data_IF_813454917208
#
_entry.id   IF_813454917208
#
_cell.length_a   1.000
_cell.length_b   1.000
_cell.length_c   1.000
_cell.angle_alpha   90.00
_cell.angle_beta   90.00
_cell.angle_gamma   90.00
#
_symmetry.space_group_name_H-M   'P 1'
#
loop_
_entity.id
_entity.type
_entity.pdbx_description
1 polymer ?
#
# COMPACT_ATOMS: atom_id res chain seq x y z
N UNK A 1 -33.33 -9.10 -12.04
CA UNK A 1 -32.91 -8.41 -10.82
C UNK A 1 -31.54 -8.75 -10.54
N UNK A 2 -31.46 -10.39 -10.75
CA UNK A 2 -30.18 -11.45 -10.18
C UNK A 2 -28.95 -10.88 -9.66
N UNK A 3 -28.26 -10.08 -11.50
CA UNK A 3 -27.08 -9.81 -11.22
C UNK A 3 -26.47 -8.72 -10.59
N UNK A 4 -27.68 -8.05 -10.06
CA UNK A 4 -26.98 -6.73 -9.19
C UNK A 4 -27.19 -7.22 -7.64
N UNK A 5 -27.65 -7.60 -7.18
CA UNK A 5 -27.60 -8.49 -5.84
C UNK A 5 -26.12 -9.18 -5.74
N UNK A 6 -25.75 -10.32 -7.08
CA UNK A 6 -24.71 -11.02 -7.10
C UNK A 6 -23.38 -10.00 -6.99
N UNK A 7 -23.60 -8.88 -7.60
CA UNK A 7 -22.38 -7.88 -7.56
C UNK A 7 -22.13 -7.35 -6.56
N UNK A 8 -23.25 -6.66 -5.84
CA UNK A 8 -23.25 -6.14 -4.06
C UNK A 8 -22.80 -6.54 -3.34
N UNK A 9 -23.24 -8.16 -3.21
CA UNK A 9 -22.68 -9.11 -2.28
C UNK A 9 -21.20 -9.35 -2.80
N UNK A 10 -20.75 -9.52 -3.73
CA UNK A 10 -19.39 -9.83 -3.65
C UNK A 10 -18.74 -8.57 -3.67
N UNK A 11 -19.03 -7.47 -3.89
CA UNK A 11 -18.41 -5.80 -3.54
C UNK A 11 -17.93 -5.94 -2.36
N UNK A 12 -19.38 -6.21 -1.06
CA UNK A 12 -19.15 -5.94 0.64
C UNK A 12 -18.23 -7.22 1.06
N UNK A 13 -18.31 -8.39 0.20
CA UNK A 13 -17.47 -9.71 0.29
C UNK A 13 -15.89 -8.97 0.20
N UNK A 14 -15.30 -8.73 -0.97
CA UNK A 14 -14.26 -8.51 -1.39
C UNK A 14 -13.34 -7.07 -0.64
N UNK A 15 -14.67 -5.82 -0.41
CA UNK A 15 -14.41 -4.80 0.42
C UNK A 15 -13.80 -5.61 2.02
N UNK A 16 -14.33 -6.16 2.46
CA UNK A 16 -14.35 -6.44 3.48
C UNK A 16 -12.57 -7.34 3.84
N UNK A 17 -12.86 -8.54 2.81
CA UNK A 17 -11.04 -9.10 2.87
C UNK A 17 -10.15 -8.02 2.39
N UNK A 18 -10.33 -7.23 1.35
CA UNK A 18 -9.65 -6.40 0.94
C UNK A 18 -8.89 -5.35 2.32
N UNK A 19 -10.20 -4.66 2.81
CA UNK A 19 -9.80 -3.76 4.08
C UNK A 19 -8.85 -4.38 5.46
N UNK A 20 -9.73 -5.76 5.59
CA UNK A 20 -8.48 -6.62 6.85
C UNK A 20 -7.27 -6.84 6.20
N UNK A 21 -6.86 -7.78 5.15
CA UNK A 21 -5.51 -7.51 4.73
C UNK A 21 -4.41 -6.30 4.45
N UNK A 22 -5.33 -5.23 3.83
CA UNK A 22 -4.42 -4.05 4.32
C UNK A 22 -4.09 -3.28 5.41
N UNK A 23 -5.42 -3.27 6.36
CA UNK A 23 -4.83 -2.91 7.68
C UNK A 23 -3.63 -4.09 8.27
N UNK A 24 -4.12 -5.00 8.48
CA UNK A 24 -2.60 -5.68 9.17
C UNK A 24 -1.38 -5.62 8.26
N UNK A 25 -1.31 -5.67 6.76
CA UNK A 25 0.01 -4.81 6.35
C UNK A 25 0.53 -3.51 6.75
N UNK A 26 -0.59 -3.20 6.78
CA UNK A 26 0.03 -1.54 6.92
C UNK A 26 0.32 -1.04 8.31
N UNK A 27 -0.47 -1.61 9.18
CA UNK A 27 0.25 -1.69 10.89
C UNK A 27 1.23 -2.53 11.34
N UNK A 28 1.76 -3.22 10.36
CA UNK A 28 3.13 -4.02 10.54
C UNK A 28 4.22 -3.22 9.59
N UNK A 29 3.98 -2.82 8.70
CA UNK A 29 4.71 -1.60 7.80
C UNK A 29 5.14 -0.45 8.97
N UNK A 30 4.23 0.28 9.69
CA UNK A 30 4.50 1.05 9.81
C UNK A 30 5.20 0.86 11.86
N UNK A 31 4.76 -0.17 12.47
CA UNK A 31 5.16 -0.50 13.50
C UNK A 31 6.67 -1.21 13.58
N UNK A 32 6.81 -2.04 12.33
CA UNK A 32 7.96 -2.45 11.85
C UNK A 32 8.88 -1.71 11.83
N UNK A 33 8.85 -0.81 11.25
CA UNK A 33 9.59 0.88 10.60
C UNK A 33 10.12 1.18 12.07
N UNK A 34 9.29 1.60 13.17
CA UNK A 34 9.46 1.99 14.78
C UNK A 34 10.24 1.46 15.47
N UNK A 35 10.15 0.00 15.17
CA UNK A 35 10.86 -1.07 16.12
C UNK A 35 12.28 -1.24 15.66
N UNK A 36 12.23 -1.36 14.07
CA UNK A 36 13.37 -1.29 13.52
C UNK A 36 14.81 -0.22 14.30
N UNK A 37 14.04 0.74 13.98
CA UNK A 37 14.61 2.13 14.15
C UNK A 37 15.40 2.33 15.53
N UNK A 38 14.07 2.34 16.35
CA UNK A 38 14.56 1.97 17.84
C UNK A 38 15.55 0.71 18.07
N UNK A 39 15.67 -0.21 17.87
CA UNK A 39 16.59 -1.49 17.47
C UNK A 39 18.03 -1.17 17.42
N UNK A 40 18.07 -0.03 15.92
CA UNK A 40 19.15 -0.12 15.43
C UNK A 40 20.23 1.34 16.03
N UNK A 41 19.09 2.42 16.68
CA UNK A 41 19.83 3.36 17.74
C UNK A 41 20.20 2.79 18.76
N UNK A 42 19.42 1.36 19.39
CA UNK A 42 20.22 0.89 20.57
C UNK A 42 21.41 -0.24 20.16
N UNK A 43 21.51 -0.82 19.24
CA UNK A 43 22.47 -1.60 18.92
C UNK A 43 23.72 -0.62 18.00
N UNK A 44 23.38 0.28 17.26
CA UNK A 44 24.64 1.16 16.91
C UNK A 44 25.26 1.61 17.92
N UNK A 45 24.18 2.67 18.96
CA UNK A 45 25.12 3.60 20.24
C UNK A 45 25.99 4.05 20.09
N UNK A 46 26.46 4.50 18.78
CA UNK A 46 27.58 5.97 18.68
C UNK A 46 26.66 6.99 19.31
N UNK A 47 28.17 7.93 19.77
CA UNK A 47 27.81 9.00 20.42
C UNK A 47 27.74 10.35 19.35
N UNK A 48 27.96 10.09 18.13
CA UNK A 48 28.02 10.73 16.96
C UNK A 48 26.89 10.18 16.23
N UNK A 49 25.63 11.42 16.23
CA UNK A 49 24.11 11.06 15.32
C UNK A 49 24.62 11.35 13.68
N UNK A 50 25.78 11.65 13.34
CA UNK A 50 26.50 11.24 12.22
C UNK A 50 27.20 10.49 11.68
N UNK A 51 27.79 9.15 12.34
CA UNK A 51 28.29 7.70 11.93
C UNK A 51 26.79 6.94 12.04
N UNK A 52 26.01 7.13 13.25
CA UNK A 52 24.79 6.66 13.11
C UNK A 52 24.14 6.36 12.31
N UNK A 53 23.92 7.66 11.82
CA UNK A 53 22.76 8.10 10.38
C UNK A 53 23.88 7.79 8.79
N UNK A 54 25.22 7.59 8.87
CA UNK A 54 25.70 7.28 7.98
C UNK A 54 25.57 5.64 7.69
N UNK A 55 25.42 4.68 9.14
CA UNK A 55 25.96 3.27 8.80
C UNK A 55 24.37 2.60 8.75
N UNK A 56 23.74 3.36 9.04
CA UNK A 56 22.18 2.64 9.25
C UNK A 56 21.65 3.14 7.47
N UNK A 57 22.09 4.29 7.21
CA UNK A 57 21.41 4.27 5.57
C UNK A 57 22.18 3.62 4.66
N UNK A 58 23.59 3.63 5.15
CA UNK A 58 24.18 2.35 4.00
C UNK A 58 23.87 1.37 4.27
N UNK A 59 23.66 0.11 5.54
CA UNK A 59 23.20 -0.53 5.61
C UNK A 59 21.59 -0.36 4.90
N UNK A 60 20.46 0.04 4.88
CA UNK A 60 19.70 0.24 4.12
C UNK A 60 19.82 0.27 2.58
N UNK A 61 20.85 1.13 2.45
CA UNK A 61 21.11 1.30 1.00
C UNK A 61 21.30 -0.49 0.36
N UNK A 62 22.04 -0.67 0.72
CA UNK A 62 22.70 -2.47 0.63
C UNK A 62 21.00 -3.12 0.52
N UNK A 63 20.68 -3.20 1.46
CA UNK A 63 19.17 -4.21 1.29
C UNK A 63 18.49 -3.17 0.11
N UNK A 64 18.55 -2.11 -0.18
CA UNK A 64 17.38 -1.94 -1.17
C UNK A 64 17.87 -2.04 -2.61
N UNK A 65 19.62 -2.13 -2.70
CA UNK A 65 20.19 -2.57 -3.93
C UNK A 65 20.26 -4.35 -4.19
N UNK A 66 19.99 -5.21 -2.77
CA UNK A 66 19.83 -6.20 -2.97
C UNK A 66 18.56 -6.35 -3.44
N UNK A 67 17.38 -5.93 -2.73
CA UNK A 67 15.84 -5.96 -3.30
C UNK A 67 15.84 -5.77 -4.85
N UNK A 68 16.91 -4.96 -5.31
CA UNK A 68 16.39 -4.26 -7.07
C UNK A 68 16.89 -5.70 -7.81
N UNK A 69 18.06 -6.36 -6.78
CA UNK A 69 18.74 -7.26 -7.69
C UNK A 69 18.10 -8.75 -7.51
N UNK A 70 17.70 -9.21 -6.85
CA UNK A 70 16.35 -10.16 -5.89
C UNK A 70 15.16 -10.39 -7.29
N UNK A 71 14.25 -8.99 -7.39
CA UNK A 71 13.25 -8.57 -7.93
C UNK A 71 13.60 -8.22 -9.71
N UNK A 72 14.51 -8.22 -10.01
CA UNK A 72 15.11 -7.97 -11.78
C UNK A 72 14.64 -6.34 -11.77
N UNK A 73 14.25 -5.42 -10.99
CA UNK A 73 13.69 -4.08 -11.30
C UNK A 73 14.83 -3.04 -11.78
N UNK A 74 14.14 -2.81 -12.76
CA UNK A 74 14.76 -1.37 -13.40
C UNK A 74 14.18 0.04 -12.72
N UNK A 75 13.15 -0.17 -12.38
CA UNK A 75 12.94 0.97 -11.73
C UNK A 75 11.97 0.52 -10.22
N UNK A 76 12.13 1.20 -9.18
CA UNK A 76 11.15 0.96 -8.26
C UNK A 76 9.64 1.50 -8.62
N UNK A 77 8.41 0.77 -8.37
CA UNK A 77 7.19 1.39 -8.47
C UNK A 77 6.62 2.27 -7.25
N UNK A 78 6.02 2.86 -7.29
CA UNK A 78 4.89 4.47 -6.44
C UNK A 78 3.73 4.14 -6.54
N UNK A 79 2.64 5.43 -5.84
CA UNK A 79 1.67 5.57 -5.95
C UNK A 79 1.24 6.57 -7.24
N UNK A 80 2.08 7.05 -8.36
CA UNK A 80 2.02 7.34 -9.48
C UNK A 80 1.72 6.10 -10.15
N UNK A 81 2.35 4.99 -10.09
CA UNK A 81 2.00 3.85 -10.84
C UNK A 81 0.62 3.04 -10.45
N UNK A 82 0.11 3.54 -9.02
CA UNK A 82 -1.46 3.10 -8.59
C UNK A 82 -2.29 4.00 -9.35
N UNK A 83 -2.05 4.95 -9.05
CA UNK A 83 -2.90 5.68 -10.11
C UNK A 83 -3.12 5.77 -11.68
N UNK A 84 -1.94 5.53 -12.43
CA UNK A 84 -1.69 4.62 -13.42
C UNK A 84 -2.75 3.77 -14.03
N UNK A 85 -2.54 2.79 -13.10
CA UNK A 85 -3.03 1.23 -12.64
C UNK A 85 -4.68 1.61 -12.48
N UNK A 86 -5.02 2.17 -11.95
CA UNK A 86 -6.34 2.34 -11.28
C UNK A 86 -7.49 2.98 -12.83
N UNK A 87 -6.95 3.69 -13.44
CA UNK A 87 -7.49 4.33 -14.89
C UNK A 87 -7.12 3.81 -16.16
N UNK A 88 -6.54 2.83 -16.50
CA UNK A 88 -6.19 1.87 -17.58
C UNK A 88 -7.47 1.26 -18.04
N UNK A 89 -6.95 0.48 -19.27
CA UNK A 89 -7.95 -0.40 -19.61
C UNK A 89 -7.63 -1.80 -19.12
N UNK A 90 -6.34 -2.18 -19.31
CA UNK A 90 -5.23 -3.78 -18.87
C UNK A 90 -5.66 -3.48 -17.58
N UNK A 91 -4.95 -2.77 -16.56
CA UNK A 91 -5.13 -2.49 -15.37
C UNK A 91 -4.43 -3.43 -14.69
N UNK A 92 -3.29 -3.35 -14.85
CA UNK A 92 -2.50 -4.63 -14.48
C UNK A 92 -1.51 -3.74 -13.72
N UNK A 93 -1.49 -3.58 -12.60
CA UNK A 93 -0.35 -3.22 -11.48
C UNK A 93 0.68 -4.34 -11.29
N UNK A 94 1.51 -3.97 -11.71
CA UNK A 94 2.77 -5.39 -11.49
C UNK A 94 2.97 -6.07 -10.09
N UNK A 95 2.44 -6.92 -9.62
CA UNK A 95 1.90 -7.14 -8.29
C UNK A 95 3.65 -7.49 -7.78
N UNK A 96 4.21 -8.26 -8.51
CA UNK A 96 5.62 -8.25 -7.91
C UNK A 96 6.67 -7.68 -7.38
N UNK A 97 6.82 -6.95 -8.76
CA UNK A 97 7.01 -5.36 -8.33
C UNK A 97 6.74 -4.21 -7.11
N UNK A 98 5.62 -4.30 -7.26
CA UNK A 98 4.79 -3.49 -6.13
C UNK A 98 5.03 -3.70 -4.83
N UNK A 99 5.17 -4.98 -4.61
CA UNK A 99 5.42 -5.98 -3.44
C UNK A 99 6.98 -5.32 -2.83
N UNK A 100 7.54 -5.60 -3.91
CA UNK A 100 9.11 -5.35 -3.76
C UNK A 100 9.67 -3.84 -3.52
N UNK A 101 8.87 -3.00 -4.24
CA UNK A 101 9.13 -1.57 -4.43
C UNK A 101 8.86 -0.72 -2.80
N UNK A 102 7.51 -1.92 -2.61
CA UNK A 102 7.00 -1.32 -1.34
C UNK A 102 8.22 -1.81 -0.27
N UNK A 103 8.24 -2.83 -0.21
CA UNK A 103 9.41 -3.09 0.93
C UNK A 103 11.04 -2.41 0.86
N UNK A 104 11.39 -2.03 -0.50
CA UNK A 104 12.39 -1.42 -0.73
C UNK A 104 12.01 0.18 0.04
N UNK A 105 11.19 0.75 0.27
CA UNK A 105 11.03 1.64 0.71
C UNK A 105 10.63 1.38 2.20
N UNK A 106 10.02 0.89 2.41
CA UNK A 106 10.43 0.40 3.96
C UNK A 106 11.83 0.13 4.59
N UNK A 107 12.31 -0.73 3.79
CA UNK A 107 13.77 -0.47 4.26
C UNK A 107 14.67 1.17 4.20
N UNK A 108 13.93 1.46 3.61
CA UNK A 108 14.84 2.96 3.62
C UNK A 108 14.37 3.47 5.01
N UNK A 109 12.84 3.94 4.73
CA UNK A 109 12.37 4.40 6.35
C UNK A 109 12.97 4.00 7.56
N UNK A 110 12.96 2.46 7.82
CA UNK A 110 13.55 1.64 8.73
C UNK A 110 15.02 2.09 9.06
N UNK A 111 15.81 2.83 8.15
CA UNK A 111 17.66 2.82 7.88
C UNK A 111 17.00 4.66 8.25
N UNK A 112 16.16 4.96 8.38
CA UNK A 112 15.91 6.37 8.98
C UNK A 112 16.49 7.72 7.46
N UNK A 113 15.73 6.86 6.61
CA UNK A 113 15.94 8.17 5.48
C UNK A 113 15.11 9.11 5.51
N UNK A 114 15.31 10.34 5.16
CA UNK A 114 14.20 11.18 5.23
C UNK A 114 13.45 11.12 4.31
N UNK A 115 12.14 10.10 4.03
CA UNK A 115 11.31 9.78 3.45
C UNK A 115 9.97 9.71 4.58
N UNK A 116 8.77 9.93 3.36
CA UNK A 116 7.94 9.40 4.02
C UNK A 116 7.30 8.06 4.03
N UNK A 117 6.04 7.86 4.91
CA UNK A 117 5.43 6.43 5.03
C UNK A 117 4.29 6.32 4.05
N UNK A 118 3.67 7.57 3.45
CA UNK A 118 2.52 7.60 2.58
C UNK A 118 2.51 7.33 1.42
N UNK A 119 3.58 7.35 0.92
CA UNK A 119 3.75 6.62 -0.65
C UNK A 119 3.55 5.06 -0.98
N UNK A 120 4.82 4.61 -0.08
CA UNK A 120 4.69 3.36 0.08
C UNK A 120 3.33 2.93 0.54
N UNK A 121 3.01 2.95 1.80
CA UNK A 121 1.54 2.48 2.01
C UNK A 121 0.29 2.38 1.05
N UNK A 122 0.14 3.63 0.22
CA UNK A 122 -0.39 3.55 -0.56
C UNK A 122 -0.71 2.51 -1.81
N UNK A 123 1.00 2.60 -2.26
CA UNK A 123 1.18 1.55 -3.09
C UNK A 123 0.91 0.10 -2.79
N UNK A 124 1.44 -0.07 -1.73
CA UNK A 124 1.42 -1.18 -0.70
C UNK A 124 -0.28 -1.84 -1.09
N UNK A 125 -1.20 -0.82 -0.44
CA UNK A 125 -2.86 -0.36 -0.50
C UNK A 125 -3.12 -1.07 -2.01
N UNK A 126 -2.88 -0.19 -2.85
CA UNK A 126 -3.49 -0.72 -4.12
C UNK A 126 -2.59 -2.09 -4.99
N UNK A 127 -1.83 -2.78 -4.23
CA UNK A 127 -0.87 -3.81 -4.91
C UNK A 127 -1.62 -4.82 -4.62
N UNK A 128 -2.34 -4.77 -3.11
CA UNK A 128 -2.79 -5.68 -2.39
C UNK A 128 -4.11 -5.76 -2.91
N UNK A 129 -5.02 -4.51 -3.24
CA UNK A 129 -6.11 -4.80 -3.78
C UNK A 129 -5.95 -5.07 -5.42
N UNK A 130 -5.12 -5.17 -6.39
CA UNK A 130 -4.62 -5.87 -7.35
C UNK A 130 -4.39 -6.88 -7.48
N UNK A 131 -4.28 -7.60 -6.33
CA UNK A 131 -3.79 -9.11 -6.28
C UNK A 131 -4.77 -9.82 -5.97
N UNK A 132 -5.59 -8.99 -5.10
CA UNK A 132 -7.29 -9.41 -4.88
C UNK A 132 -7.62 -10.04 -6.00
N UNK A 133 -8.09 -8.63 -7.35
CA UNK A 133 -8.68 -8.70 -7.92
C UNK A 133 -8.00 -10.01 -8.96
N UNK A 134 -6.85 -9.99 -9.48
CA UNK A 134 -6.62 -10.78 -10.06
C UNK A 134 -7.14 -12.50 -9.88
N UNK A 135 -7.49 -12.60 -8.47
CA UNK A 135 -8.03 -13.76 -7.94
C UNK A 135 -9.53 -13.53 -7.87
N UNK A 136 -10.09 -12.66 -8.21
CA UNK A 136 -11.43 -12.68 -8.11
C UNK A 136 -12.45 -12.42 -9.38
N UNK A 137 -13.46 -13.68 -9.14
CA UNK A 137 -14.18 -14.05 -10.26
C UNK A 137 -15.07 -12.57 -10.41
N UNK A 138 -15.36 -11.57 -9.84
CA UNK A 138 -16.34 -10.64 -9.54
C UNK A 138 -16.11 -9.96 -10.85
N UNK A 139 -17.31 -9.18 -10.73
CA UNK A 139 -17.61 -8.27 -12.03
C UNK A 139 -17.15 -6.60 -11.46
N UNK A 140 -16.73 -7.07 -10.92
CA UNK A 140 -16.36 -5.36 -10.01
C UNK A 140 -15.19 -4.98 -11.21
N UNK A 141 -15.16 -3.38 -11.11
CA UNK A 141 -13.59 -2.94 -11.74
C UNK A 141 -12.34 -3.13 -10.69
N UNK A 142 -11.27 -3.10 -11.80
CA UNK A 142 -10.09 -3.46 -10.79
C UNK A 142 -9.48 -1.73 -10.17
N UNK A 143 -10.01 -0.36 -10.39
CA UNK A 143 -9.73 0.71 -10.12
C UNK A 143 -11.09 1.03 -8.73
N UNK A 144 -11.82 -0.52 -8.54
CA UNK A 144 -13.02 -0.11 -6.99
C UNK A 144 -11.39 -1.15 -6.06
N UNK A 145 -11.28 -2.26 -6.60
CA UNK A 145 -10.60 -2.77 -5.88
C UNK A 145 -8.65 -2.26 -5.61
N UNK A 146 -8.33 -1.42 -6.04
CA UNK A 146 -6.56 -0.69 -6.10
C UNK A 146 -7.69 0.31 -5.16
N UNK A 147 -8.65 1.34 -5.30
CA UNK A 147 -9.04 2.37 -4.47
C UNK A 147 -9.55 1.45 -3.25
N UNK A 148 -10.12 0.11 -3.08
CA UNK A 148 -10.39 -0.44 -1.94
C UNK A 148 -9.07 -0.66 -0.67
N UNK A 149 -8.30 -0.88 -1.69
CA UNK A 149 -7.04 -1.53 -0.95
C UNK A 149 -6.17 -0.22 -0.61
N UNK A 150 -5.56 0.80 -0.95
CA UNK A 150 -5.09 2.16 -0.98
C UNK A 150 -5.89 2.88 -0.02
N UNK A 151 -7.29 3.28 0.03
CA UNK A 151 -8.00 3.12 1.28
C UNK A 151 -7.98 2.76 2.76
N UNK A 152 -7.95 1.23 2.35
CA UNK A 152 -8.13 0.62 3.51
C UNK A 152 -6.76 0.93 4.45
N UNK A 153 -5.70 0.64 3.61
CA UNK A 153 -4.07 0.91 4.30
C UNK A 153 -3.99 2.71 4.66
N UNK A 154 -4.50 3.64 3.80
CA UNK A 154 -4.20 4.76 4.72
C UNK A 154 -5.43 4.79 6.06
N UNK A 155 -6.25 4.38 5.97
CA UNK A 155 -7.04 4.30 7.12
C UNK A 155 -6.31 4.06 8.44
N UNK A 156 -5.61 2.64 8.24
CA UNK A 156 -4.87 2.01 9.15
C UNK A 156 -3.89 2.38 9.69
N UNK A 157 -2.93 2.54 8.27
CA UNK A 157 -1.55 3.33 8.41
C UNK A 157 -1.51 5.17 9.26
N UNK A 158 -2.95 5.71 9.32
CA UNK A 158 -3.03 6.98 9.83
C UNK A 158 -3.91 7.10 10.88
N UNK A 159 -4.55 6.23 11.09
CA UNK A 159 -6.04 6.24 12.10
C UNK A 159 -6.69 7.09 11.45
N UNK A 160 -7.55 7.30 10.20
CA UNK A 160 -8.05 8.16 9.66
C UNK A 160 -9.20 7.40 8.10
N UNK A 161 -9.77 7.03 8.66
CA UNK A 161 -11.07 6.21 7.94
C UNK A 161 -11.47 7.02 6.66
N UNK A 162 -12.07 8.36 7.51
CA UNK A 162 -12.67 9.25 6.22
C UNK A 162 -11.38 10.41 5.44
N UNK A 163 -10.28 10.28 5.94
CA UNK A 163 -9.31 10.81 5.31
C UNK A 163 -8.77 9.74 4.08
N UNK A 164 -8.86 8.43 4.04
CA UNK A 164 -8.78 7.37 3.74
C UNK A 164 -9.71 7.10 2.39
N UNK A 165 -11.10 6.78 2.56
CA UNK A 165 -12.29 7.44 1.70
C UNK A 165 -12.12 8.18 0.68
N UNK A 166 -11.82 9.80 0.83
CA UNK A 166 -11.58 11.16 0.24
C UNK A 166 -10.40 10.98 -0.41
N UNK A 167 -9.36 10.35 0.06
CA UNK A 167 -7.84 10.26 -0.80
C UNK A 167 -8.29 9.16 -2.08
N UNK A 168 -9.05 8.20 -1.75
CA UNK A 168 -9.06 6.79 -2.79
C UNK A 168 -9.78 7.45 -3.73
N UNK A 169 -10.83 8.34 -3.32
CA UNK A 169 -11.95 8.97 -4.67
C UNK A 169 -11.19 10.19 -5.32
N UNK A 170 -10.09 10.92 -4.89
CA UNK A 170 -9.60 11.86 -5.12
C UNK A 170 -8.51 11.87 -5.85
N UNK A 171 -7.55 11.01 -5.39
CA UNK A 171 -6.13 10.89 -6.27
C UNK A 171 -6.44 9.52 -6.98
N UNK A 172 -7.16 8.40 -6.56
CA UNK A 172 -6.64 7.16 -6.98
C UNK A 172 -7.63 6.80 -8.19
N UNK A 173 -9.04 6.95 -8.36
CA UNK A 173 -10.47 7.00 -9.12
C UNK A 173 -10.63 8.08 -9.77
N UNK A 174 -10.34 8.85 -9.22
CA UNK A 174 -10.72 10.51 -9.49
C UNK A 174 -12.40 10.59 -10.64
N UNK A 175 -13.03 9.39 -10.03
CA UNK A 175 -14.96 9.56 -10.60
C UNK A 175 -15.37 9.14 -8.72
N UNK A 176 -16.68 9.78 -8.43
CA UNK A 176 -17.40 9.84 -7.84
C UNK A 176 -18.23 9.04 -8.24
N UNK A 177 -18.65 7.42 -7.83
CA UNK A 177 -19.68 6.75 -8.07
C UNK A 177 -20.51 5.97 -7.30
N UNK A 178 -21.43 5.95 -6.73
CA UNK A 178 -21.72 5.06 -5.83
C UNK A 178 -21.92 3.64 -5.58
N UNK A 179 -21.23 2.99 -6.86
CA UNK A 179 -20.69 1.70 -6.93
C UNK A 179 -19.30 1.70 -6.67
N UNK A 180 -18.48 2.92 -6.77
CA UNK A 180 -17.00 2.38 -5.83
C UNK A 180 -17.10 3.23 -4.68
N UNK A 181 -18.43 3.70 -3.94
CA UNK A 181 -18.24 4.81 -2.70
C UNK A 181 -18.23 3.68 -1.18
N UNK A 182 -19.66 3.09 -2.21
CA UNK A 182 -19.87 1.70 -0.96
C UNK A 182 -18.46 0.92 -0.60
N UNK A 183 -18.07 0.26 -1.54
CA UNK A 183 -17.35 -0.56 -1.21
C UNK A 183 -15.58 0.06 -0.49
N UNK A 184 -15.72 0.90 -1.34
CA UNK A 184 -14.50 2.06 -0.92
C UNK A 184 -14.38 2.37 1.10
N UNK A 185 -15.67 2.37 0.83
CA UNK A 185 -15.57 3.01 2.81
C UNK A 185 -16.20 2.18 3.49
N UNK A 186 -16.73 0.85 2.79
CA UNK A 186 -16.38 -0.31 4.01
C UNK A 186 -14.98 -1.08 3.73
N UNK A 187 -14.12 -0.81 3.32
CA UNK A 187 -12.99 -1.29 3.43
C UNK A 187 -12.49 0.03 3.98
N UNK A 188 -12.54 1.02 3.74
CA UNK A 188 -11.82 2.23 4.98
C UNK A 188 -12.11 1.67 6.22
N UNK A 189 -13.69 1.53 6.46
CA UNK A 189 -13.87 1.76 8.05
C UNK A 189 -13.97 -0.05 8.69
N UNK A 190 -13.73 -0.92 7.71
CA UNK A 190 -13.03 -2.20 8.45
C UNK A 190 -11.50 -2.24 9.05
N UNK A 191 -10.43 -1.14 8.15
CA UNK A 191 -9.44 -1.15 8.29
C UNK A 191 -8.57 0.20 9.08
#
# INVERSE_FOLDING_TARGET
MDRINTTSIAAIFYSALIGFIAAVASHYFRDWIVKISIFAEERLAFDSMFLYFLISLSIAACIVHGIRKLANINRFEGPADSIFAAHRVDNELNIKHGFYSTLAAFSSAAGGASVGQYGPLVHLGATIGAWIKEKSKSGLSTDIFIGCGVSAAISAGFAAPIAGVIFAHEAITRHFSLRALTPISISSGIA
#
